data_IF_003582575504
#
_entry.id   IF_003582575504
#
_cell.length_a   1.000
_cell.length_b   1.000
_cell.length_c   1.000
_cell.angle_alpha   90.00
_cell.angle_beta   90.00
_cell.angle_gamma   90.00
#
_symmetry.space_group_name_H-M   'P 1'
#
loop_
_entity.id
_entity.type
_entity.pdbx_description
1 polymer ?
#
# COMPACT_ATOMS: atom_id res chain seq x y z
N UNK A 1 -34.50 -46.44 3.68
CA UNK A 1 -34.39 -47.49 2.08
C UNK A 1 -34.49 -46.62 0.89
N UNK A 2 -33.37 -45.29 0.34
CA UNK A 2 -33.78 -45.15 -1.29
C UNK A 2 -32.25 -44.49 -1.79
N UNK A 3 -31.78 -45.35 -2.18
CA UNK A 3 -30.40 -44.65 -2.74
C UNK A 3 -30.32 -44.21 -3.23
N UNK A 4 -29.66 -43.00 -3.75
CA UNK A 4 -29.29 -41.65 -4.53
C UNK A 4 -28.75 -42.48 -5.80
N UNK A 5 -29.38 -41.77 -6.83
CA UNK A 5 -29.46 -42.26 -8.58
C UNK A 5 -28.48 -41.23 -8.69
N UNK A 6 -27.20 -41.14 -8.96
CA UNK A 6 -26.06 -40.63 -10.00
C UNK A 6 -25.97 -39.23 -10.25
N UNK A 7 -24.86 -38.85 -9.13
CA UNK A 7 -24.21 -37.79 -9.59
C UNK A 7 -23.79 -38.06 -11.09
N UNK A 8 -23.54 -37.50 -11.70
CA UNK A 8 -22.64 -36.99 -12.78
C UNK A 8 -21.41 -36.97 -12.85
N UNK A 9 -20.24 -37.52 -13.27
CA UNK A 9 -19.35 -37.41 -13.51
C UNK A 9 -19.18 -36.21 -14.56
N UNK A 10 -18.53 -35.16 -14.06
CA UNK A 10 -18.01 -33.91 -14.36
C UNK A 10 -16.76 -33.70 -14.17
N UNK A 11 -15.51 -33.55 -15.15
CA UNK A 11 -14.60 -33.75 -15.18
C UNK A 11 -13.73 -32.87 -13.74
N UNK A 12 -12.76 -33.43 -13.28
CA UNK A 12 -11.92 -32.88 -12.31
C UNK A 12 -10.83 -31.96 -12.99
N UNK A 13 -11.22 -30.69 -12.81
CA UNK A 13 -10.09 -29.80 -13.58
C UNK A 13 -9.51 -29.13 -12.28
N UNK A 14 -8.29 -29.17 -12.31
CA UNK A 14 -7.62 -28.46 -11.62
C UNK A 14 -7.30 -27.62 -10.94
N UNK A 15 -8.09 -27.16 -9.38
CA UNK A 15 -8.05 -26.01 -9.20
C UNK A 15 -8.66 -25.84 -7.68
N UNK A 16 -7.75 -26.60 -6.95
CA UNK A 16 -7.46 -26.84 -5.65
C UNK A 16 -6.74 -25.34 -4.85
N UNK A 17 -8.21 -24.74 -4.80
CA UNK A 17 -8.40 -23.43 -3.78
C UNK A 17 -7.75 -24.08 -3.01
N UNK A 18 -6.78 -24.19 -1.61
CA UNK A 18 -6.85 -24.09 -0.62
C UNK A 18 -6.95 -22.80 0.49
N UNK A 19 -7.79 -22.40 0.72
CA UNK A 19 -8.14 -21.27 1.67
C UNK A 19 -7.64 -21.45 2.57
N UNK A 20 -6.58 -20.53 3.24
CA UNK A 20 -6.14 -20.78 4.30
C UNK A 20 -6.46 -18.76 4.36
N UNK A 21 -7.30 -18.82 5.53
CA UNK A 21 -7.63 -17.84 5.93
C UNK A 21 -6.71 -17.16 7.06
N UNK A 22 -6.05 -16.11 6.27
CA UNK A 22 -5.10 -15.37 7.54
C UNK A 22 -6.08 -14.14 7.50
N UNK A 23 -6.71 -13.81 8.27
CA UNK A 23 -7.85 -12.18 9.20
C UNK A 23 -6.80 -11.14 9.02
N UNK A 24 -6.27 -10.50 7.60
CA UNK A 24 -6.14 -9.39 7.48
C UNK A 24 -7.01 -8.79 5.96
N UNK A 25 -7.50 -8.19 5.76
CA UNK A 25 -8.13 -7.86 4.92
C UNK A 25 -7.13 -7.38 3.18
N UNK A 26 -6.38 -7.68 3.07
CA UNK A 26 -5.36 -6.93 1.84
C UNK A 26 -5.64 -8.42 0.77
N UNK A 27 -6.87 -8.74 0.65
CA UNK A 27 -7.03 -9.46 -0.83
C UNK A 27 -6.20 -9.24 -2.09
N UNK A 28 -4.75 -9.26 -1.63
CA UNK A 28 -3.84 -8.74 -3.33
C UNK A 28 -4.05 -10.76 -3.73
N UNK A 29 -5.25 -10.13 -4.66
CA UNK A 29 -5.56 -11.94 -5.48
C UNK A 29 -3.56 -11.91 -6.54
N UNK A 30 -2.51 -13.04 -6.39
CA UNK A 30 -2.02 -13.11 -7.55
C UNK A 30 -2.46 -13.76 -8.33
N UNK A 31 -2.88 -12.47 -9.88
CA UNK A 31 -3.14 -12.95 -11.02
C UNK A 31 -2.10 -13.85 -11.32
N UNK A 32 -1.76 -15.02 -11.45
CA UNK A 32 -1.19 -15.93 -12.35
C UNK A 32 -1.52 -15.57 -13.97
N UNK A 33 -0.37 -14.97 -14.67
CA UNK A 33 -0.89 -15.20 -15.58
C UNK A 33 -0.17 -16.19 -16.75
N UNK A 34 -0.21 -17.12 -17.45
CA UNK A 34 0.12 -18.28 -17.92
C UNK A 34 0.65 -18.24 -18.84
N UNK A 35 2.57 -18.00 -18.92
CA UNK A 35 3.34 -17.99 -19.73
C UNK A 35 4.85 -16.98 -19.40
N UNK A 36 4.12 -15.90 -18.03
CA UNK A 36 5.71 -15.32 -17.40
C UNK A 36 6.41 -15.47 -16.80
N UNK A 37 7.55 -15.40 -17.14
CA UNK A 37 9.20 -16.07 -16.28
C UNK A 37 9.03 -15.93 -15.13
N UNK A 38 9.83 -16.58 -14.23
CA UNK A 38 9.40 -16.08 -12.52
C UNK A 38 10.29 -15.10 -12.54
N UNK A 39 11.04 -14.31 -13.26
CA UNK A 39 11.73 -12.74 -13.27
C UNK A 39 10.56 -11.68 -13.62
N UNK A 40 10.05 -11.74 -15.02
CA UNK A 40 9.12 -11.05 -14.92
C UNK A 40 8.02 -10.92 -13.57
N UNK A 41 7.58 -11.90 -13.29
CA UNK A 41 7.04 -12.09 -12.33
C UNK A 41 6.91 -11.31 -10.96
N UNK A 42 8.79 -11.67 -10.88
CA UNK A 42 9.08 -11.21 -9.74
C UNK A 42 9.51 -9.52 -9.54
N UNK A 43 9.35 -9.37 -11.12
CA UNK A 43 9.87 -7.41 -10.80
C UNK A 43 8.43 -6.51 -10.96
N UNK A 44 7.51 -7.57 -11.46
CA UNK A 44 5.85 -7.02 -11.12
C UNK A 44 5.14 -6.88 -9.98
N UNK A 45 5.80 -8.40 -9.13
CA UNK A 45 5.15 -7.92 -7.91
C UNK A 45 6.29 -6.98 -7.23
N UNK A 46 7.03 -7.04 -7.08
CA UNK A 46 8.26 -6.05 -6.96
C UNK A 46 7.93 -4.62 -6.80
N UNK A 47 7.51 -4.24 -8.24
CA UNK A 47 7.24 -2.91 -8.63
C UNK A 47 6.27 -2.61 -7.75
N UNK A 48 4.66 -3.17 -7.61
CA UNK A 48 3.45 -3.11 -7.06
C UNK A 48 3.65 -3.16 -5.37
N UNK A 49 4.62 -4.09 -5.16
CA UNK A 49 4.86 -3.86 -3.53
C UNK A 49 5.59 -2.37 -3.17
N UNK A 50 6.48 -1.91 -4.22
CA UNK A 50 7.37 -0.85 -3.64
C UNK A 50 6.04 0.35 -4.38
N UNK A 51 5.38 0.87 -5.12
CA UNK A 51 4.28 1.86 -5.23
C UNK A 51 3.44 1.58 -3.77
N UNK A 52 2.77 0.45 -3.42
CA UNK A 52 2.32 0.29 -1.97
C UNK A 52 2.74 0.81 -0.98
N UNK A 53 4.16 0.06 -0.83
CA UNK A 53 4.85 1.55 0.17
C UNK A 53 4.88 2.47 0.60
N UNK A 54 5.34 3.18 -0.54
CA UNK A 54 5.37 4.38 -1.08
C UNK A 54 3.76 4.85 -0.74
N UNK A 55 3.31 4.83 -1.51
CA UNK A 55 1.71 5.52 -0.81
C UNK A 55 1.40 5.43 0.64
N UNK A 56 1.77 4.25 1.12
CA UNK A 56 1.49 4.38 3.17
C UNK A 56 2.54 5.13 3.39
N UNK A 57 3.50 5.41 3.02
CA UNK A 57 4.32 6.37 3.42
C UNK A 57 4.66 7.59 3.49
N UNK A 58 4.30 7.84 2.32
CA UNK A 58 3.46 9.27 2.24
C UNK A 58 2.00 9.36 2.84
N UNK A 59 1.25 8.95 2.68
CA UNK A 59 0.20 9.13 3.95
C UNK A 59 0.73 9.19 5.39
N UNK A 60 1.31 8.27 5.83
CA UNK A 60 1.64 8.35 6.98
C UNK A 60 3.22 10.21 7.33
N UNK A 61 3.22 10.47 6.48
CA UNK A 61 3.84 11.45 6.41
C UNK A 61 2.75 12.34 6.50
N UNK A 62 2.20 12.57 5.68
CA UNK A 62 1.02 13.78 5.46
C UNK A 62 0.32 13.78 6.89
N UNK A 63 -0.02 12.56 7.47
CA UNK A 63 -0.72 12.44 8.80
C UNK A 63 0.04 13.00 10.11
N UNK A 64 1.13 12.77 9.70
CA UNK A 64 2.11 13.68 10.84
C UNK A 64 2.65 15.05 11.14
N UNK A 65 2.39 15.69 9.66
CA UNK A 65 2.40 17.00 9.28
C UNK A 65 1.17 17.61 9.41
N UNK A 66 0.04 16.86 9.61
CA UNK A 66 -1.00 17.96 9.88
C UNK A 66 -1.25 17.81 11.13
N UNK A 67 -0.62 16.42 12.13
CA UNK A 67 -0.70 16.51 13.07
C UNK A 67 0.41 18.03 14.04
N UNK A 68 1.26 17.99 13.55
CA UNK A 68 1.97 18.87 13.90
C UNK A 68 2.05 20.23 14.12
N UNK A 69 0.98 20.60 12.56
CA UNK A 69 0.27 21.96 12.36
C UNK A 69 -0.91 21.63 13.34
N UNK A 70 -1.93 21.04 13.28
CA UNK A 70 -3.21 21.32 14.27
C UNK A 70 -2.38 20.98 15.67
N UNK A 71 -1.71 20.96 16.21
CA UNK A 71 -1.29 20.66 17.85
C UNK A 71 -0.20 21.98 18.04
N UNK A 72 -0.39 22.93 18.57
CA UNK A 72 0.17 24.11 18.99
C UNK A 72 1.46 23.66 19.61
N UNK A 73 1.10 23.27 20.94
CA UNK A 73 2.53 21.96 21.74
C UNK A 73 3.65 22.13 20.72
N UNK A 74 3.03 21.04 19.68
CA UNK A 74 4.30 20.83 18.72
C UNK A 74 4.52 21.60 17.99
N UNK A 75 3.78 22.49 17.16
CA UNK A 75 4.14 23.43 16.03
C UNK A 75 5.07 24.01 17.02
N UNK A 76 5.10 24.65 17.89
CA UNK A 76 5.55 25.34 18.78
C UNK A 76 7.15 24.69 19.16
N UNK A 77 7.10 23.81 19.77
CA UNK A 77 8.42 22.91 20.27
C UNK A 77 9.42 22.69 18.79
N UNK A 78 8.70 22.49 17.75
CA UNK A 78 9.65 22.68 16.25
C UNK A 78 9.97 24.21 16.22
N UNK A 79 9.24 25.12 16.08
CA UNK A 79 9.61 26.68 15.84
C UNK A 79 10.81 26.87 16.86
N UNK A 80 10.92 26.87 17.86
CA UNK A 80 12.24 26.65 19.22
C UNK A 80 13.23 26.01 18.85
N UNK A 81 13.11 24.64 17.94
CA UNK A 81 14.58 24.01 17.83
C UNK A 81 14.65 23.87 16.30
N UNK A 82 14.27 25.01 15.87
CA UNK A 82 14.55 25.34 14.40
C UNK A 82 14.28 27.13 14.29
N UNK A 83 14.66 27.77 15.62
CA UNK A 83 14.84 28.73 16.16
C UNK A 83 14.25 29.50 14.73
N UNK A 84 13.03 29.42 14.70
CA UNK A 84 12.33 29.73 13.38
C UNK A 84 10.76 30.59 13.91
N UNK A 85 10.00 31.56 13.58
CA UNK A 85 8.83 31.90 13.66
C UNK A 85 7.74 31.06 13.58
N UNK A 86 6.94 30.68 14.80
CA UNK A 86 6.03 29.68 14.59
C UNK A 86 5.12 29.64 12.85
N UNK A 87 4.72 31.15 12.46
CA UNK A 87 4.10 30.97 11.11
C UNK A 87 4.95 30.68 10.42
N UNK A 88 6.53 30.57 9.95
CA UNK A 88 7.52 29.81 9.15
C UNK A 88 7.31 28.95 8.84
N UNK A 89 7.64 28.02 10.12
CA UNK A 89 7.37 26.79 10.39
C UNK A 89 6.05 26.06 9.65
N UNK A 90 4.96 26.88 10.30
CA UNK A 90 3.47 26.65 9.86
C UNK A 90 3.38 26.36 8.39
N UNK A 91 4.06 27.27 7.39
CA UNK A 91 4.04 27.27 6.17
C UNK A 91 5.35 26.36 5.82
N UNK A 92 6.30 26.00 6.32
CA UNK A 92 7.23 25.18 5.79
C UNK A 92 6.99 23.68 6.09
N UNK A 93 6.02 22.97 6.63
CA UNK A 93 5.20 21.85 6.79
C UNK A 93 4.01 21.94 5.61
N UNK A 94 3.51 22.62 5.63
CA UNK A 94 2.23 23.08 4.45
C UNK A 94 3.27 22.69 3.20
N UNK A 95 4.21 23.30 3.09
CA UNK A 95 5.35 23.08 1.64
C UNK A 95 5.46 21.72 2.20
N UNK A 96 5.84 21.24 2.90
CA UNK A 96 6.58 19.59 3.43
C UNK A 96 5.00 18.56 2.76
N UNK A 97 4.26 19.04 2.34
CA UNK A 97 3.03 17.83 2.22
C UNK A 97 2.71 17.98 1.15
N UNK A 98 2.98 18.40 0.02
CA UNK A 98 3.07 18.23 -1.34
C UNK A 98 3.59 17.09 -1.56
N UNK A 99 5.01 16.63 -1.25
CA UNK A 99 5.95 15.98 -1.78
C UNK A 99 6.94 15.06 -0.97
N UNK A 100 6.15 14.76 0.21
CA UNK A 100 7.15 14.10 1.73
C UNK A 100 8.36 13.31 1.52
N UNK A 101 8.09 12.42 0.64
CA UNK A 101 8.99 10.95 0.16
C UNK A 101 9.62 11.41 -1.17
N UNK A 102 9.61 12.27 -1.61
CA UNK A 102 10.29 12.85 -3.15
C UNK A 102 9.46 12.05 -4.12
N UNK A 103 9.83 11.96 -5.11
CA UNK A 103 9.00 11.18 -7.01
C UNK A 103 8.57 10.10 -6.23
N UNK A 104 7.67 9.86 -6.92
CA UNK A 104 7.09 8.40 -7.12
C UNK A 104 7.97 7.85 -7.85
N UNK A 105 8.01 6.62 -7.24
CA UNK A 105 8.87 5.14 -8.40
C UNK A 105 8.09 5.40 -9.53
N UNK A 106 8.94 5.24 -11.28
CA UNK A 106 8.00 5.44 -12.15
C UNK A 106 7.10 4.08 -11.80
N UNK A 107 6.06 4.05 -12.32
CA UNK A 107 4.64 3.09 -13.15
C UNK A 107 5.28 2.55 -14.50
N UNK A 108 5.43 1.83 -14.32
CA UNK A 108 5.41 0.73 -15.73
C UNK A 108 4.21 0.53 -15.82
N UNK A 109 3.53 2.19 -16.56
CA UNK A 109 2.19 1.85 -17.42
C UNK A 109 2.24 1.67 -18.79
N UNK A 110 3.08 1.07 -19.78
CA UNK A 110 3.45 0.34 -21.26
C UNK A 110 3.54 -1.11 -20.80
#
# INVERSE_FOLDING_TARGET
MNTPKGMFLGELDDGSISEIELGCHISRKCFFKEGETLYEMLNHKMSRFLLACFEWAVNIQRDSYASYVGHYPMLAYFAIAENESIGRERYNFMQKMLLPCGLPPEREDE
#
